data_IF_190282357424
#
_entry.id   IF_190282357424
#
_cell.length_a   1.000
_cell.length_b   1.000
_cell.length_c   1.000
_cell.angle_alpha   90.00
_cell.angle_beta   90.00
_cell.angle_gamma   90.00
#
_symmetry.space_group_name_H-M   'P 1'
#
loop_
_entity.id
_entity.type
_entity.pdbx_description
1 polymer ?
#
# COMPACT_ATOMS: atom_id res chain seq x y z
N UNK A 1 13.29 -1.62 -12.20
CA UNK A 1 12.80 -1.26 -10.84
C UNK A 1 11.11 -0.17 -11.05
N UNK A 2 11.31 1.05 -12.13
CA UNK A 2 10.36 1.76 -12.06
C UNK A 2 9.28 0.90 -13.25
N UNK A 3 9.72 -0.11 -13.83
CA UNK A 3 8.30 -0.99 -14.92
C UNK A 3 7.85 -1.72 -13.68
N UNK A 4 8.30 -1.92 -12.36
CA UNK A 4 6.89 -3.03 -11.66
C UNK A 4 6.30 -2.29 -10.34
N UNK A 5 6.66 -0.62 -10.52
CA UNK A 5 5.76 0.02 -9.70
C UNK A 5 4.57 0.24 -10.35
N UNK A 6 4.53 0.12 -11.81
CA UNK A 6 3.84 0.83 -13.02
C UNK A 6 2.72 0.10 -13.40
N UNK A 7 3.15 -1.31 -13.22
CA UNK A 7 2.57 -2.56 -13.38
C UNK A 7 1.22 -3.05 -12.00
N UNK A 8 1.34 -2.76 -11.04
CA UNK A 8 0.46 -2.66 -9.95
C UNK A 8 -1.27 -2.07 -10.05
N UNK A 9 -0.44 -1.19 -11.52
CA UNK A 9 -1.71 -0.65 -11.41
C UNK A 9 -2.84 -0.78 -12.42
N UNK A 10 -1.88 -1.25 -13.36
CA UNK A 10 -2.31 -1.63 -15.29
C UNK A 10 -3.79 -3.30 -14.59
N UNK A 11 -3.64 -3.94 -13.88
CA UNK A 11 -4.48 -5.14 -13.45
C UNK A 11 -5.94 -4.83 -13.33
N UNK A 12 -6.92 -3.63 -13.19
CA UNK A 12 -7.52 -3.18 -13.66
C UNK A 12 -8.35 -2.21 -14.18
N UNK A 13 -9.37 -2.58 -14.86
CA UNK A 13 -9.89 -1.13 -15.66
C UNK A 13 -10.30 -0.29 -14.54
N UNK A 14 -10.06 0.62 -13.84
CA UNK A 14 -10.37 1.74 -13.63
C UNK A 14 -10.78 3.11 -14.04
N UNK A 15 -11.77 3.65 -13.82
CA UNK A 15 -11.66 4.97 -14.84
C UNK A 15 -11.80 5.96 -13.61
N UNK A 16 -10.83 7.17 -13.75
CA UNK A 16 -11.15 8.08 -12.92
C UNK A 16 -11.48 9.73 -13.49
N UNK A 17 -12.59 10.38 -13.00
CA UNK A 17 -12.16 11.28 -12.98
C UNK A 17 -12.09 12.44 -12.13
N UNK A 18 -11.32 13.40 -12.51
CA UNK A 18 -10.82 14.78 -11.43
C UNK A 18 -11.15 15.81 -11.44
N UNK A 19 -11.72 16.31 -10.79
CA UNK A 19 -12.02 17.68 -10.56
C UNK A 19 -11.57 18.77 -9.82
N UNK A 20 -11.29 20.05 -10.02
CA UNK A 20 -10.46 20.84 -8.63
C UNK A 20 -11.13 20.85 -7.49
N UNK A 21 -10.89 20.99 -6.49
CA UNK A 21 -11.56 20.88 -5.30
C UNK A 21 -10.60 22.50 -4.85
N UNK A 22 -11.79 22.51 -3.79
CA UNK A 22 -11.92 24.49 -2.88
C UNK A 22 -10.91 24.88 -2.51
N UNK A 23 -9.47 24.26 -2.14
CA UNK A 23 -8.27 24.74 -1.95
C UNK A 23 -7.34 24.58 -3.04
N UNK A 24 -6.38 25.52 -3.08
CA UNK A 24 -5.03 25.91 -4.00
C UNK A 24 -4.69 24.17 -3.97
N UNK A 25 -4.68 23.70 -4.77
CA UNK A 25 -3.74 22.56 -5.41
C UNK A 25 -4.53 21.04 -4.73
N UNK A 26 -5.63 20.95 -4.50
CA UNK A 26 -6.53 19.86 -4.00
C UNK A 26 -7.51 19.34 -5.41
N UNK A 27 -7.46 18.34 -5.41
CA UNK A 27 -8.68 17.78 -6.54
C UNK A 27 -9.10 16.49 -6.40
N UNK A 28 -10.38 16.72 -6.22
CA UNK A 28 -11.04 15.33 -5.96
C UNK A 28 -11.30 14.57 -6.94
N UNK A 29 -10.65 13.27 -6.70
CA UNK A 29 -10.46 12.68 -7.88
C UNK A 29 -11.91 10.90 -7.69
N UNK A 30 -12.54 10.98 -8.38
CA UNK A 30 -13.48 9.77 -8.22
C UNK A 30 -13.31 8.83 -9.26
N UNK A 31 -13.59 7.93 -8.60
CA UNK A 31 -13.09 5.87 -8.94
C UNK A 31 -14.33 5.53 -9.26
N UNK A 32 -14.22 4.46 -10.61
CA UNK A 32 -15.42 3.79 -10.58
C UNK A 32 -14.64 2.34 -10.91
N UNK A 33 -14.25 1.28 -10.17
CA UNK A 33 -14.27 -0.06 -10.22
C UNK A 33 -15.36 -0.77 -10.82
N UNK A 34 -14.86 -2.13 -12.07
CA UNK A 34 -15.98 -2.68 -12.17
C UNK A 34 -15.48 -4.00 -11.70
N UNK A 35 -15.97 -4.55 -10.38
CA UNK A 35 -15.92 -5.51 -10.13
C UNK A 35 -15.78 -7.08 -11.08
N UNK A 36 -15.51 -7.62 -11.31
CA UNK A 36 -15.05 -8.98 -11.94
C UNK A 36 -16.21 -9.96 -11.13
N UNK A 37 -17.02 -10.23 -11.53
CA UNK A 37 -18.55 -10.89 -10.93
C UNK A 37 -17.85 -12.37 -11.23
N UNK A 38 -18.13 -12.50 -9.51
CA UNK A 38 -17.37 -14.29 -9.14
C UNK A 38 -18.75 -14.67 -9.00
N UNK A 39 -18.91 -15.39 -10.41
CA UNK A 39 -20.05 -16.06 -10.76
C UNK A 39 -21.06 -17.12 -9.88
N UNK A 40 -21.95 -16.77 -9.14
CA UNK A 40 -22.31 -17.46 -8.08
C UNK A 40 -22.87 -17.08 -6.94
N UNK A 41 -23.18 -15.82 -6.33
CA UNK A 41 -24.14 -15.59 -6.14
C UNK A 41 -26.01 -14.82 -6.64
N UNK A 42 -27.21 -14.37 -6.13
CA UNK A 42 -28.23 -13.95 -6.61
C UNK A 42 -28.12 -12.26 -7.00
N UNK A 43 -28.65 -12.09 -7.83
CA UNK A 43 -29.20 -11.10 -8.25
C UNK A 43 -29.10 -9.68 -7.19
N UNK A 44 -28.10 -9.00 -6.73
CA UNK A 44 -28.24 -7.81 -6.29
C UNK A 44 -27.76 -6.93 -7.12
N UNK A 45 -28.15 -5.50 -7.49
CA UNK A 45 -27.97 -4.47 -8.48
C UNK A 45 -26.36 -4.27 -8.24
N UNK A 46 -25.78 -4.11 -9.48
CA UNK A 46 -23.94 -4.26 -9.32
C UNK A 46 -24.70 -2.10 -9.00
N UNK A 47 -24.32 -1.44 -8.33
CA UNK A 47 -23.67 -0.62 -7.47
C UNK A 47 -22.68 -0.92 -8.20
N UNK A 48 -21.75 -0.18 -9.04
CA UNK A 48 -20.43 0.91 -9.19
C UNK A 48 -20.25 1.13 -8.04
N UNK A 49 -18.66 0.41 -7.57
CA UNK A 49 -18.21 1.18 -5.95
C UNK A 49 -17.71 2.36 -6.49
N UNK A 50 -18.14 3.84 -6.21
CA UNK A 50 -17.90 4.87 -6.89
C UNK A 50 -16.96 4.86 -5.46
N UNK A 51 -15.80 5.87 -5.44
CA UNK A 51 -15.01 6.23 -4.26
C UNK A 51 -14.68 7.81 -4.90
N UNK A 52 -14.89 8.44 -3.94
CA UNK A 52 -14.37 10.05 -4.38
C UNK A 52 -13.21 10.54 -2.76
N UNK A 53 -12.03 10.72 -3.69
CA UNK A 53 -10.47 10.60 -3.31
C UNK A 53 -10.21 12.49 -3.25
N UNK A 54 -9.58 12.78 -2.33
CA UNK A 54 -8.95 13.85 -2.60
C UNK A 54 -7.78 14.03 -2.49
N UNK A 55 -6.82 14.53 -3.39
CA UNK A 55 -5.75 14.25 -3.62
C UNK A 55 -5.20 16.20 -3.35
N UNK A 56 -4.54 16.04 -2.26
CA UNK A 56 -3.45 17.22 -2.58
C UNK A 56 -2.10 17.45 -2.78
N UNK A 57 -1.87 18.06 -3.73
CA UNK A 57 -0.58 18.04 -4.72
C UNK A 57 0.62 18.00 -4.44
N UNK A 58 0.66 19.07 -3.49
CA UNK A 58 1.94 20.47 -3.31
C UNK A 58 2.22 19.10 -1.59
N UNK A 59 1.40 18.90 -1.03
CA UNK A 59 1.82 18.26 0.12
C UNK A 59 2.05 16.09 -0.16
N UNK A 60 1.46 16.22 -1.26
CA UNK A 60 2.17 14.39 -1.57
C UNK A 60 0.84 13.61 -1.20
N UNK A 61 -0.15 13.84 -0.33
CA UNK A 61 -1.15 13.34 0.05
C UNK A 61 -2.38 12.84 -0.46
N UNK A 62 -2.82 11.89 -0.08
CA UNK A 62 -4.33 11.60 -0.94
C UNK A 62 -5.18 10.67 0.32
N UNK A 63 -6.93 11.19 0.53
CA UNK A 63 -7.27 10.35 1.36
C UNK A 63 -7.45 9.08 1.18
N UNK A 64 -6.94 8.62 0.13
CA UNK A 64 -7.09 6.68 0.01
C UNK A 64 -5.84 6.34 1.00
N UNK A 65 -4.67 7.15 1.78
CA UNK A 65 -4.01 6.41 2.34
C UNK A 65 -2.73 5.98 1.69
N UNK A 66 -2.96 5.31 0.67
CA UNK A 66 -1.89 4.98 -0.03
C UNK A 66 -0.69 5.45 -0.77
N UNK A 67 -1.05 6.55 -1.04
CA UNK A 67 0.16 7.81 -1.66
C UNK A 67 1.32 8.21 -0.33
N UNK A 68 0.76 7.95 1.56
CA UNK A 68 1.52 8.46 2.42
C UNK A 68 2.13 7.04 2.76
N UNK A 69 1.78 6.09 2.47
CA UNK A 69 2.12 4.73 3.06
C UNK A 69 3.25 3.95 2.40
N UNK A 70 3.02 4.31 0.68
CA UNK A 70 3.71 3.89 -0.10
C UNK A 70 4.91 4.66 -0.64
N UNK A 71 4.87 5.99 -0.29
CA UNK A 71 5.59 6.93 -0.48
C UNK A 71 6.07 6.82 -2.23
N UNK A 72 4.77 7.08 -2.93
CA UNK A 72 4.89 7.09 -4.35
C UNK A 72 3.75 7.23 -4.96
N UNK A 73 3.10 7.96 -6.40
CA UNK A 73 1.97 8.13 -6.46
C UNK A 73 0.97 7.36 -6.77
N UNK A 74 -0.30 7.30 -5.56
CA UNK A 74 -1.30 6.15 -5.88
C UNK A 74 -2.21 6.78 -7.03
N UNK A 75 -3.20 5.59 -7.44
CA UNK A 75 -3.35 5.67 -8.98
C UNK A 75 -4.75 6.56 -9.30
N UNK A 76 -5.13 7.64 -7.74
CA UNK A 76 -5.86 9.31 -7.90
C UNK A 76 -4.71 9.94 -8.47
N UNK A 77 -3.64 10.10 -7.36
CA UNK A 77 -2.55 11.33 -7.52
C UNK A 77 -2.05 10.80 -9.41
N UNK A 78 -1.79 9.66 -10.43
CA UNK A 78 -1.57 9.41 -11.33
C UNK A 78 -2.64 9.71 -12.44
N UNK A 79 -3.51 9.56 -11.73
CA UNK A 79 -4.97 10.24 -13.00
C UNK A 79 -4.82 11.44 -12.50
N UNK A 80 -4.51 12.39 -11.61
CA UNK A 80 -4.18 13.88 -11.75
C UNK A 80 -2.35 13.86 -12.68
N UNK A 81 -1.08 13.20 -12.64
CA UNK A 81 -0.38 13.55 -13.73
C UNK A 81 -0.95 13.48 -14.89
N UNK A 82 -1.93 12.46 -15.36
CA UNK A 82 -2.41 12.49 -16.32
C UNK A 82 -2.73 13.62 -17.06
N UNK A 83 -4.09 14.27 -16.37
CA UNK A 83 -4.57 15.33 -16.72
C UNK A 83 -3.85 16.62 -16.86
N UNK A 84 -2.49 16.91 -15.44
CA UNK A 84 -2.07 17.76 -15.73
C UNK A 84 -0.93 17.75 -16.59
N UNK A 85 -0.67 16.77 -16.99
CA UNK A 85 0.54 16.24 -18.23
C UNK A 85 1.81 16.38 -17.45
N UNK A 86 2.12 16.24 -16.15
CA UNK A 86 2.74 16.17 -15.52
C UNK A 86 3.70 14.91 -14.94
N UNK A 87 5.08 14.82 -14.88
CA UNK A 87 5.50 13.34 -14.96
C UNK A 87 5.80 13.00 -13.43
N UNK A 88 4.86 11.85 -13.33
CA UNK A 88 4.67 11.17 -12.37
C UNK A 88 6.26 10.42 -11.29
N UNK A 89 6.86 9.89 -11.75
CA UNK A 89 8.34 10.11 -11.64
C UNK A 89 8.74 11.39 -10.42
N UNK A 90 8.30 12.59 -10.92
CA UNK A 90 8.72 13.70 -9.59
C UNK A 90 8.11 13.54 -8.53
N UNK A 91 7.08 13.05 -8.09
CA UNK A 91 6.17 12.56 -7.33
C UNK A 91 6.81 11.08 -6.11
N UNK A 92 7.70 10.56 -6.82
CA UNK A 92 8.36 9.74 -5.85
C UNK A 92 9.21 10.04 -4.56
N UNK A 93 8.92 9.42 -3.62
CA UNK A 93 9.72 9.55 -2.59
C UNK A 93 11.47 9.78 -2.89
N UNK A 94 12.30 10.20 -2.34
CA UNK A 94 13.63 9.93 -2.68
C UNK A 94 14.08 8.45 -2.30
N UNK A 95 13.19 7.97 -1.29
CA UNK A 95 13.36 6.65 -0.74
C UNK A 95 14.34 5.31 -1.49
N UNK A 96 13.19 5.29 -2.88
CA UNK A 96 13.14 4.95 -4.25
C UNK A 96 14.16 4.79 -5.07
N UNK A 97 15.35 6.31 -4.88
CA UNK A 97 16.32 5.99 -5.46
C UNK A 97 17.29 5.30 -5.49
N UNK A 98 18.29 5.29 -6.63
CA UNK A 98 19.33 4.17 -7.25
C UNK A 98 20.53 4.31 -5.71
N UNK A 99 20.49 5.81 -5.45
CA UNK A 99 21.85 6.23 -4.93
C UNK A 99 21.30 5.82 -3.40
N UNK A 100 20.18 6.22 -3.04
CA UNK A 100 19.83 5.40 -1.67
C UNK A 100 19.48 4.13 -1.23
N UNK A 101 19.63 3.05 -2.33
CA UNK A 101 19.62 1.81 -3.18
C UNK A 101 20.98 1.48 -2.27
N UNK A 102 21.67 2.08 -3.04
CA UNK A 102 23.30 1.37 -2.83
C UNK A 102 24.12 1.94 -1.49
N UNK A 103 23.34 3.00 -1.14
CA UNK A 103 24.12 3.58 0.09
C UNK A 103 23.24 2.35 1.82
N UNK A 104 22.12 2.17 0.83
CA UNK A 104 21.44 0.92 2.19
C UNK A 104 22.14 -0.37 2.08
N UNK A 105 22.76 -0.81 0.81
CA UNK A 105 23.34 -1.98 1.11
C UNK A 105 24.60 -1.81 0.75
N UNK A 106 25.39 -0.86 1.29
CA UNK A 106 26.84 -0.43 1.00
C UNK A 106 27.65 -1.27 2.18
N UNK A 107 26.97 -2.20 3.14
CA UNK A 107 27.71 -2.83 3.92
C UNK A 107 28.20 -4.33 3.14
N UNK A 108 29.22 -4.97 3.80
CA UNK A 108 30.00 -6.22 3.17
C UNK A 108 28.74 -6.95 3.96
N UNK A 109 28.06 -7.89 3.52
CA UNK A 109 27.35 -9.21 3.48
C UNK A 109 28.04 -10.35 3.90
N UNK A 110 28.57 -11.05 5.45
CA UNK A 110 29.17 -12.02 5.33
C UNK A 110 28.51 -13.39 5.10
N UNK A 111 28.97 -14.14 4.41
CA UNK A 111 27.86 -15.47 4.21
C UNK A 111 26.92 -16.06 5.50
N UNK A 112 26.11 -16.20 5.78
CA UNK A 112 25.87 -17.32 6.33
C UNK A 112 26.49 -18.70 7.01
N UNK A 113 27.13 -18.25 8.31
CA UNK A 113 27.89 -19.88 8.62
C UNK A 113 27.12 -21.05 8.55
N UNK A 114 28.40 -22.11 8.80
CA UNK A 114 27.40 -23.40 8.82
C UNK A 114 26.27 -23.33 10.02
N UNK A 115 25.65 -24.54 10.24
CA UNK A 115 24.47 -24.41 11.31
C UNK A 115 25.47 -24.64 12.55
N UNK A 116 26.65 -25.81 12.22
CA UNK A 116 27.24 -26.31 13.22
C UNK A 116 28.52 -25.29 13.92
N UNK A 117 28.79 -24.24 13.19
CA UNK A 117 29.25 -22.88 13.42
C UNK A 117 28.56 -21.72 14.14
N UNK A 118 27.38 -21.76 14.35
CA UNK A 118 26.31 -21.12 14.87
C UNK A 118 26.70 -20.53 16.48
N UNK A 119 26.39 -19.33 17.17
CA UNK A 119 26.41 -19.05 18.37
C UNK A 119 25.44 -20.37 19.22
N UNK A 120 25.42 -20.87 20.27
CA UNK A 120 24.53 -21.22 20.83
C UNK A 120 23.21 -20.04 21.41
N UNK A 121 22.34 -20.19 21.15
CA UNK A 121 21.22 -19.25 21.58
C UNK A 121 21.13 -18.68 22.96
N UNK A 122 21.51 -17.64 23.50
CA UNK A 122 21.50 -16.93 24.89
C UNK A 122 21.06 -15.92 24.85
N UNK A 123 20.55 -15.46 26.31
CA UNK A 123 19.59 -14.07 26.30
C UNK A 123 18.41 -14.61 25.87
N UNK A 124 18.04 -15.41 25.20
CA UNK A 124 16.80 -15.59 24.58
C UNK A 124 15.41 -16.01 26.12
N UNK A 125 14.89 -15.51 25.84
CA UNK A 125 14.33 -15.79 27.19
C UNK A 125 12.66 -17.21 26.52
N UNK A 126 12.64 -18.01 27.62
CA UNK A 126 11.94 -18.99 27.07
C UNK A 126 10.45 -18.01 27.36
N UNK A 127 9.64 -17.84 26.13
CA UNK A 127 8.25 -17.68 26.61
C UNK A 127 7.40 -18.46 26.62
N UNK A 128 7.27 -18.75 27.57
CA UNK A 128 5.81 -19.74 27.88
C UNK A 128 4.65 -19.53 27.07
N UNK A 129 3.82 -20.01 26.62
CA UNK A 129 2.58 -19.85 25.63
C UNK A 129 1.53 -19.03 27.01
N UNK A 130 0.63 -18.11 26.59
CA UNK A 130 0.06 -17.30 27.39
C UNK A 130 -0.50 -18.63 28.94
N UNK A 131 -1.04 -18.37 29.68
CA UNK A 131 -1.40 -19.54 30.31
C UNK A 131 -3.22 -19.23 30.46
N UNK A 132 -3.41 -20.34 29.60
CA UNK A 132 -4.90 -20.82 29.49
C UNK A 132 -5.80 -21.18 30.99
N UNK A 133 -6.05 -19.93 31.30
CA UNK A 133 -7.02 -19.87 32.70
C UNK A 133 -8.40 -20.27 31.80
N UNK A 134 -8.41 -21.99 32.02
CA UNK A 134 -9.51 -22.50 32.18
C UNK A 134 -10.80 -22.11 33.10
N UNK A 135 -11.41 -21.69 32.60
CA UNK A 135 -12.54 -20.72 33.15
C UNK A 135 -13.61 -22.17 33.53
N UNK A 136 -13.52 -22.59 34.67
CA UNK A 136 -14.67 -23.29 35.19
C UNK A 136 -16.13 -22.31 35.14
N UNK A 137 -16.82 -22.67 34.01
CA UNK A 137 -18.16 -22.53 33.56
C UNK A 137 -18.67 -23.63 34.94
N UNK A 138 -19.49 -22.79 35.76
CA UNK A 138 -20.41 -23.58 36.52
C UNK A 138 -21.73 -23.53 36.19
N UNK A 139 -22.08 -23.92 35.01
CA UNK A 139 -23.55 -24.17 35.22
C UNK A 139 -24.02 -25.42 35.68
N UNK A 140 -24.92 -24.86 37.05
CA UNK A 140 -25.89 -25.41 37.94
C UNK A 140 -26.69 -25.27 36.26
N UNK A 141 -27.82 -26.58 36.08
CA UNK A 141 -28.71 -27.28 36.78
C UNK A 141 -29.10 -28.43 36.39
#
# INVERSE_FOLDING_TARGET
TEHAMLEEFTTGSVTCVVKPFERDDAFQVTTTSKKKKRTGLPMGRSEDDLTCEIVQWNDLTCTCGEFQRRKFSCIHALALCEKLKTNPLQYVDDCYSIERYHKTYAAKFSHVPEVSAWPEASGVPRLLPPAIVSGKGKETE
#
